data_IF_195821903762
#
_entry.id   IF_195821903762
#
_cell.length_a   1.000
_cell.length_b   1.000
_cell.length_c   1.000
_cell.angle_alpha   90.00
_cell.angle_beta   90.00
_cell.angle_gamma   90.00
#
_symmetry.space_group_name_H-M   'P 1'
#
loop_
_entity.id
_entity.type
_entity.pdbx_description
1 polymer ?
#
# COMPACT_ATOMS: atom_id res chain seq x y z
N UNK A 1 10.31 -3.93 3.39
CA UNK A 1 8.90 -4.83 1.94
C UNK A 1 8.03 -3.40 2.16
N UNK A 2 7.52 -3.03 1.25
CA UNK A 2 6.84 -1.55 1.13
C UNK A 2 4.91 -2.23 0.83
N UNK A 3 4.28 -1.87 1.57
CA UNK A 3 3.30 -1.85 1.17
C UNK A 3 2.27 -0.88 0.74
N UNK A 4 1.65 -0.61 0.04
CA UNK A 4 0.84 0.14 -1.03
C UNK A 4 -0.32 0.07 -0.55
N UNK A 5 -1.40 1.20 0.07
CA UNK A 5 -2.39 1.02 0.40
C UNK A 5 -3.41 2.59 0.30
N UNK A 6 -4.43 2.62 0.02
CA UNK A 6 -5.49 3.17 -0.44
C UNK A 6 -5.92 3.92 0.93
N UNK A 7 -6.06 5.53 1.02
CA UNK A 7 -6.46 6.31 1.75
C UNK A 7 -8.28 6.07 2.16
N UNK A 8 -9.09 5.63 0.85
CA UNK A 8 -10.57 5.59 0.83
C UNK A 8 -10.83 3.95 0.53
N UNK A 9 -9.94 2.80 1.31
CA UNK A 9 -10.42 1.68 1.15
C UNK A 9 -11.52 1.84 2.32
N UNK A 10 -12.36 1.31 2.12
CA UNK A 10 -13.95 1.00 3.01
C UNK A 10 -13.20 -0.22 4.33
N UNK A 11 -12.90 -1.18 3.74
CA UNK A 11 -12.79 -2.65 3.57
C UNK A 11 -11.44 -2.84 4.73
N UNK A 12 -10.46 -2.20 3.98
CA UNK A 12 -9.50 -2.22 4.97
C UNK A 12 -8.93 -0.61 5.40
N UNK A 13 -9.49 0.12 6.26
CA UNK A 13 -9.45 1.11 6.58
C UNK A 13 -7.98 1.35 7.12
N UNK A 14 -7.19 2.60 6.70
CA UNK A 14 -6.10 2.99 6.94
C UNK A 14 -5.75 2.77 8.88
N UNK A 15 -6.47 2.85 9.30
CA UNK A 15 -6.50 2.75 11.21
C UNK A 15 -6.39 1.09 11.68
N UNK A 16 -6.84 0.34 10.55
CA UNK A 16 -6.50 -0.94 10.25
C UNK A 16 -4.76 -1.48 10.49
N UNK A 17 -4.15 -0.28 10.08
CA UNK A 17 -2.55 -0.68 9.84
C UNK A 17 -1.99 0.16 10.80
N UNK A 18 -2.39 0.76 11.78
CA UNK A 18 -1.67 1.08 12.58
C UNK A 18 -0.92 0.37 13.73
N UNK A 19 0.52 0.42 13.85
CA UNK A 19 1.39 -0.43 14.64
C UNK A 19 1.77 -1.48 14.23
N UNK A 20 1.21 -1.72 12.79
CA UNK A 20 2.35 -2.37 11.86
C UNK A 20 3.90 -2.55 11.56
N UNK A 21 3.99 -0.98 11.09
CA UNK A 21 5.77 -0.28 11.12
C UNK A 21 6.55 -0.70 12.66
N UNK A 22 5.76 -0.33 14.08
CA UNK A 22 6.88 -0.58 15.42
C UNK A 22 6.78 -2.36 15.32
N UNK A 23 6.14 -3.12 14.42
CA UNK A 23 6.25 -4.84 14.54
C UNK A 23 6.72 -5.89 13.70
N UNK A 24 7.06 -5.17 12.72
CA UNK A 24 7.85 -5.60 11.38
C UNK A 24 9.16 -4.87 11.38
N UNK A 25 10.36 -5.65 11.38
CA UNK A 25 11.30 -4.18 11.15
C UNK A 25 11.66 -4.25 9.55
N UNK A 26 11.21 -4.69 8.49
CA UNK A 26 11.18 -4.33 7.17
C UNK A 26 10.11 -4.01 6.56
N UNK A 27 9.07 -3.40 6.90
CA UNK A 27 7.92 -3.39 6.66
C UNK A 27 8.00 -1.62 6.80
N UNK A 28 7.31 -0.94 5.27
CA UNK A 28 6.86 0.56 5.38
C UNK A 28 5.24 0.38 4.73
N UNK A 29 4.73 1.31 4.92
CA UNK A 29 3.03 1.68 4.56
C UNK A 29 3.65 2.86 4.02
N UNK A 30 2.67 2.73 2.36
CA UNK A 30 2.82 4.17 1.61
C UNK A 30 0.87 4.28 1.61
N UNK A 31 1.04 5.32 1.67
CA UNK A 31 -0.52 5.51 1.66
C UNK A 31 -1.18 6.46 0.61
N UNK A 32 -2.03 6.10 -0.50
CA UNK A 32 -2.71 6.90 -1.63
C UNK A 32 -3.39 7.05 -1.39
N UNK A 33 -3.74 8.81 -1.75
CA UNK A 33 -4.99 9.04 -1.45
C UNK A 33 -6.08 9.13 -2.31
N UNK A 34 -7.12 9.24 -1.73
CA UNK A 34 -8.53 8.83 -2.38
C UNK A 34 -8.86 7.57 -2.97
N UNK A 35 -7.81 6.62 -2.82
CA UNK A 35 -8.32 4.99 -3.34
C UNK A 35 -8.83 4.25 -2.20
N UNK A 36 -9.59 3.30 -3.22
CA UNK A 36 -10.47 2.65 -2.56
C UNK A 36 -9.39 0.91 -2.32
N UNK A 37 -10.04 0.29 -2.14
CA UNK A 37 -9.72 -1.21 -1.93
C UNK A 37 -9.05 -2.01 -2.85
N UNK A 38 -9.59 -1.56 -4.39
CA UNK A 38 -9.03 -2.09 -5.57
C UNK A 38 -7.77 -1.26 -6.00
N UNK A 39 -6.68 -0.84 -5.40
CA UNK A 39 -5.56 -0.34 -5.94
C UNK A 39 -5.52 -0.68 -7.12
N UNK A 40 -5.31 -1.97 -7.80
CA UNK A 40 -5.01 -2.65 -9.12
C UNK A 40 -5.41 -2.38 -10.31
N UNK A 41 -7.24 -1.74 -9.88
CA UNK A 41 -7.81 -1.48 -10.95
C UNK A 41 -7.55 0.48 -11.24
N UNK A 42 -7.95 1.13 -10.27
CA UNK A 42 -8.03 2.45 -9.55
C UNK A 42 -6.18 3.19 -10.20
N UNK A 43 -5.42 2.46 -10.15
CA UNK A 43 -3.78 3.03 -10.17
C UNK A 43 -2.70 2.50 -10.51
N UNK A 44 -3.24 1.56 -11.77
CA UNK A 44 -2.40 0.02 -12.64
C UNK A 44 -1.36 0.39 -12.52
N UNK A 45 -0.85 1.96 -13.29
CA UNK A 45 0.57 2.02 -13.68
C UNK A 45 1.57 2.75 -12.14
N UNK A 46 0.92 2.80 -11.55
CA UNK A 46 1.64 3.40 -9.87
C UNK A 46 1.98 1.75 -9.11
N UNK A 47 0.67 0.69 -9.59
CA UNK A 47 0.95 -0.52 -8.76
C UNK A 47 2.26 -1.29 -9.59
N UNK A 48 1.89 -0.82 -11.06
CA UNK A 48 3.03 -1.92 -11.93
C UNK A 48 4.64 -1.52 -11.54
N UNK A 49 4.85 0.17 -11.36
CA UNK A 49 6.09 0.81 -10.61
C UNK A 49 6.56 0.48 -9.81
N UNK A 50 5.62 0.02 -8.68
CA UNK A 50 6.27 -0.39 -7.25
C UNK A 50 6.88 -1.97 -7.76
N UNK A 51 6.04 -2.57 -8.05
CA UNK A 51 6.34 -4.10 -8.59
C UNK A 51 7.39 -4.31 -8.96
N UNK A 52 7.68 -3.49 -10.17
CA UNK A 52 9.00 -3.69 -10.71
C UNK A 52 10.42 -3.31 -9.55
N UNK A 53 9.72 -2.10 -9.27
CA UNK A 53 10.65 -1.57 -8.24
C UNK A 53 11.12 -2.90 -6.97
N UNK A 54 10.19 -3.72 -6.38
CA UNK A 54 10.14 -4.73 -5.56
C UNK A 54 10.91 -6.42 -6.07
N UNK A 55 10.62 -6.17 -7.62
CA UNK A 55 11.19 -7.13 -7.94
C UNK A 55 12.97 -7.44 -8.53
N UNK A 56 13.05 -6.30 -8.33
CA UNK A 56 14.90 -5.32 -9.40
C UNK A 56 15.44 -4.97 -8.09
N UNK A 57 15.22 -5.10 -6.81
CA UNK A 57 15.74 -5.32 -5.49
C UNK A 57 16.29 -6.29 -4.83
#
# INVERSE_FOLDING_TARGET
MRWLHGTGDPVITPNLLRGYEDRASDFEVELVDGVGHWIVEQRPDLVLDRLRAFLTA
#
